data_IF_691905908280
#
_entry.id   IF_691905908280
#
_cell.length_a   1.000
_cell.length_b   1.000
_cell.length_c   1.000
_cell.angle_alpha   90.00
_cell.angle_beta   90.00
_cell.angle_gamma   90.00
#
_symmetry.space_group_name_H-M   'P 1'
#
loop_
_entity.id
_entity.type
_entity.pdbx_description
1 polymer ?
#
# COMPACT_ATOMS: atom_id res chain seq x y z
N UNK A 1 26.03 9.06 -1.48
CA UNK A 1 24.73 9.17 -0.83
C UNK A 1 25.05 9.93 -0.02
N UNK A 2 24.24 11.11 -0.61
CA UNK A 2 24.14 12.70 -0.06
C UNK A 2 22.25 13.17 0.17
N UNK A 3 22.11 13.69 1.67
CA UNK A 3 21.03 14.10 1.75
C UNK A 3 20.11 13.07 2.71
N UNK A 4 20.82 12.71 3.60
CA UNK A 4 19.85 11.81 5.12
C UNK A 4 19.23 11.13 4.34
N UNK A 5 19.77 9.89 4.45
CA UNK A 5 18.77 8.57 4.52
C UNK A 5 18.52 8.37 5.76
N UNK A 6 16.83 8.96 5.92
CA UNK A 6 16.88 8.89 7.65
C UNK A 6 15.31 7.42 7.40
N UNK A 7 16.06 6.06 7.49
CA UNK A 7 15.48 5.24 6.81
C UNK A 7 14.89 4.98 8.92
N UNK A 8 13.51 4.35 8.38
CA UNK A 8 12.80 3.98 9.15
C UNK A 8 12.25 2.60 9.18
N UNK A 9 12.23 1.78 9.86
CA UNK A 9 12.25 0.18 9.85
C UNK A 9 11.43 -0.22 11.04
N UNK A 10 10.19 -0.91 10.17
CA UNK A 10 9.20 -1.98 11.30
C UNK A 10 9.46 -3.71 11.27
N UNK A 11 9.72 -3.41 12.37
CA UNK A 11 9.40 -5.39 12.34
C UNK A 11 8.20 -6.14 13.37
N UNK A 12 7.64 -6.96 12.52
CA UNK A 12 6.48 -7.54 13.43
C UNK A 12 6.31 -8.73 13.18
N UNK A 13 5.74 -9.84 14.50
CA UNK A 13 5.95 -11.41 14.17
C UNK A 13 4.57 -11.33 14.16
N UNK A 14 4.00 -12.31 13.32
CA UNK A 14 2.66 -12.77 12.84
C UNK A 14 2.69 -14.41 13.36
N UNK A 15 1.44 -14.79 14.08
CA UNK A 15 0.87 -15.94 14.13
C UNK A 15 0.33 -16.55 13.08
N UNK A 16 0.48 -16.13 11.87
CA UNK A 16 -0.25 -16.60 10.99
C UNK A 16 1.01 -16.94 9.45
N UNK A 17 0.38 -18.14 8.57
CA UNK A 17 0.62 -18.83 7.62
C UNK A 17 2.03 -16.93 6.59
N UNK A 18 2.92 -17.23 6.14
CA UNK A 18 3.74 -16.59 4.88
C UNK A 18 2.65 -16.04 4.18
N UNK A 19 2.34 -17.23 3.53
CA UNK A 19 0.65 -16.92 2.36
C UNK A 19 0.01 -16.25 3.06
N UNK A 20 -1.12 -16.30 3.96
CA UNK A 20 -1.67 -15.22 4.49
C UNK A 20 -1.64 -13.87 4.77
N UNK A 21 0.16 -13.92 5.20
CA UNK A 21 0.88 -12.30 5.34
C UNK A 21 0.95 -11.75 3.77
N UNK A 22 1.10 -12.51 3.12
CA UNK A 22 1.39 -11.99 1.64
C UNK A 22 0.17 -11.58 0.74
N UNK A 23 -1.23 -12.53 1.18
CA UNK A 23 -2.28 -12.03 0.78
C UNK A 23 -2.81 -10.70 0.75
N UNK A 24 -2.53 -10.45 2.14
CA UNK A 24 -2.41 -8.90 2.71
C UNK A 24 -2.15 -7.76 1.82
N UNK A 25 -1.09 -8.17 1.24
CA UNK A 25 -0.37 -7.26 0.58
C UNK A 25 -1.19 -7.33 -0.97
N UNK A 26 -1.04 -8.38 -1.37
CA UNK A 26 -1.75 -9.08 -2.94
C UNK A 26 -2.57 -9.16 -3.14
N UNK A 27 -3.67 -8.97 -2.66
CA UNK A 27 -5.16 -8.57 -2.63
C UNK A 27 -5.75 -7.29 -2.48
N UNK A 28 -6.69 -6.28 -3.19
CA UNK A 28 -7.19 -5.04 -3.27
C UNK A 28 -8.43 -4.98 -1.81
N UNK A 29 -9.01 -6.26 -2.01
CA UNK A 29 -9.96 -6.63 -0.82
C UNK A 29 -9.53 -6.73 0.27
N UNK A 30 -7.91 -7.10 0.71
CA UNK A 30 -7.46 -7.45 1.81
C UNK A 30 -6.79 -5.92 2.26
N UNK A 31 -6.09 -5.03 1.30
CA UNK A 31 -5.68 -3.51 1.55
C UNK A 31 -6.52 -2.28 2.05
N UNK A 32 -7.86 -2.72 1.43
CA UNK A 32 -8.58 -1.71 1.35
C UNK A 32 -9.09 -2.04 2.95
N UNK A 33 -9.03 -3.51 3.46
CA UNK A 33 -9.46 -3.53 5.28
C UNK A 33 -8.16 -3.01 6.37
N UNK A 34 -6.53 -3.19 5.65
CA UNK A 34 -5.75 -2.52 7.06
C UNK A 34 -4.81 -1.32 6.81
N UNK A 35 -4.67 -1.03 5.08
CA UNK A 35 -3.76 0.11 4.75
C UNK A 35 -3.73 1.08 5.17
N UNK A 36 -5.49 1.69 5.61
CA UNK A 36 -5.75 3.21 6.13
C UNK A 36 -5.30 3.22 7.43
N UNK A 37 -5.08 4.09 7.82
CA UNK A 37 -5.09 4.49 9.34
C UNK A 37 -6.74 4.49 10.07
N UNK A 38 -6.70 3.70 11.28
CA UNK A 38 -7.99 3.72 12.31
C UNK A 38 -9.26 5.00 11.78
N UNK A 39 -9.97 4.41 11.46
CA UNK A 39 -11.40 5.77 11.26
C UNK A 39 -11.32 5.41 9.67
N UNK A 40 -10.20 5.34 8.59
CA UNK A 40 -10.45 5.40 7.36
C UNK A 40 -10.99 4.39 6.96
N UNK A 41 -12.28 4.80 5.87
CA UNK A 41 -12.47 3.88 4.76
C UNK A 41 -11.45 3.75 3.54
N UNK A 42 -10.86 2.70 3.39
CA UNK A 42 -9.79 2.87 2.05
C UNK A 42 -11.01 2.39 0.59
N UNK A 43 -10.53 3.07 -0.20
CA UNK A 43 -11.51 2.81 -1.61
C UNK A 43 -10.05 1.96 -2.62
N UNK A 44 -10.01 0.76 -3.16
CA UNK A 44 -9.16 0.11 -4.09
C UNK A 44 -10.05 0.82 -5.92
N UNK A 45 -9.10 2.04 -5.92
CA UNK A 45 -9.79 2.45 -7.47
C UNK A 45 -8.58 1.91 -8.99
N UNK A 46 -7.77 1.19 -8.52
CA UNK A 46 -6.94 0.62 -9.45
C UNK A 46 -6.24 -0.77 -8.55
N UNK A 47 -5.83 -1.64 -9.19
CA UNK A 47 -5.12 -2.68 -8.33
C UNK A 47 -4.12 -3.95 -9.14
N UNK A 48 -2.80 -3.43 -9.64
CA UNK A 48 -2.08 -3.90 -10.33
C UNK A 48 -0.44 -4.48 -9.75
N UNK A 49 -0.94 -5.44 -9.42
CA UNK A 49 0.35 -6.19 -8.57
C UNK A 49 1.25 -7.10 -9.22
N UNK A 50 1.80 -6.16 -9.68
CA UNK A 50 3.23 -6.86 -10.59
C UNK A 50 4.30 -5.56 -10.44
N UNK A 51 5.66 -6.29 -11.05
CA UNK A 51 6.58 -4.73 -11.11
C UNK A 51 5.93 -4.20 -12.59
N UNK A 52 6.84 -3.07 -12.16
CA UNK A 52 5.79 -1.74 -13.05
C UNK A 52 4.17 -1.17 -13.37
N UNK A 53 3.48 -2.02 -12.04
CA UNK A 53 1.84 -1.82 -11.99
C UNK A 53 1.91 -0.76 -10.90
N UNK A 54 0.32 -0.24 -10.45
CA UNK A 54 0.25 -0.01 -9.18
C UNK A 54 -0.90 0.35 -8.91
N UNK A 55 -0.96 0.36 -7.14
CA UNK A 55 -1.85 0.33 -6.83
C UNK A 55 -2.41 1.93 -6.76
N UNK A 56 -3.70 2.56 -6.98
CA UNK A 56 -4.47 4.29 -6.40
C UNK A 56 -5.53 3.46 -5.69
N UNK A 57 -5.47 4.41 -4.60
CA UNK A 57 -6.48 4.32 -3.41
C UNK A 57 -6.84 5.72 -3.32
N UNK A 58 -8.36 5.68 -2.60
CA UNK A 58 -8.62 6.90 -1.88
C UNK A 58 -8.85 6.42 -0.77
N UNK A 59 -8.67 7.28 0.35
CA UNK A 59 -8.81 7.57 2.24
C UNK A 59 -9.87 8.18 2.27
N UNK A 60 -11.14 7.86 2.47
CA UNK A 60 -11.94 9.01 3.15
C UNK A 60 -12.39 9.04 4.64
N UNK A 61 -12.51 9.91 5.18
CA UNK A 61 -12.82 10.14 6.60
C UNK A 61 -13.80 10.98 6.81
N UNK A 62 -14.53 10.57 7.89
CA UNK A 62 -16.27 11.66 8.19
C UNK A 62 -15.54 12.84 8.58
N UNK A 63 -16.29 14.02 7.87
CA UNK A 63 -15.99 14.97 7.83
C UNK A 63 -14.63 16.01 7.20
N UNK A 64 -14.21 15.28 6.82
CA UNK A 64 -12.92 15.35 5.92
C UNK A 64 -12.58 15.21 4.20
N UNK A 65 -11.59 16.08 3.38
CA UNK A 65 -11.75 15.61 2.39
C UNK A 65 -11.26 14.28 2.07
N UNK A 66 -10.84 14.21 1.03
CA UNK A 66 -10.90 12.02 0.46
C UNK A 66 -8.93 12.77 -0.04
N UNK A 67 -8.19 11.80 0.60
CA UNK A 67 -7.19 11.41 0.69
C UNK A 67 -6.79 10.94 -0.53
N UNK A 68 -5.40 11.06 -1.81
CA UNK A 68 -5.00 9.83 -2.72
C UNK A 68 -3.91 9.89 -2.27
N UNK A 69 -3.62 8.34 -2.70
CA UNK A 69 -2.41 7.69 -2.35
C UNK A 69 -2.04 6.56 -3.56
N UNK A 70 -0.62 6.59 -3.84
CA UNK A 70 -0.40 5.54 -4.99
C UNK A 70 1.25 4.86 -4.72
N UNK A 71 0.79 3.56 -4.64
CA UNK A 71 1.90 3.07 -4.66
C UNK A 71 2.40 2.44 -5.93
N UNK A 72 3.97 2.25 -6.93
CA UNK A 72 4.10 2.14 -7.56
C UNK A 72 5.23 0.59 -7.40
N UNK A 73 4.46 -0.79 -7.55
CA UNK A 73 5.30 -1.82 -7.59
C UNK A 73 6.77 -1.64 -8.74
N UNK A 74 7.96 -1.57 -7.66
CA UNK A 74 8.87 -1.75 -8.63
C UNK A 74 9.36 -3.80 -8.24
N UNK A 75 9.24 -4.18 -7.48
CA UNK A 75 9.40 -5.68 -7.38
C UNK A 75 8.51 -6.31 -6.41
N UNK A 76 7.87 -7.51 -7.13
CA UNK A 76 7.22 -8.51 -6.41
C UNK A 76 7.70 -9.84 -6.85
N UNK A 77 8.67 -10.17 -5.31
CA UNK A 77 8.50 -11.74 -5.31
C UNK A 77 7.36 -12.31 -4.66
N UNK A 78 6.92 -13.41 -5.10
CA UNK A 78 6.09 -14.27 -4.53
C UNK A 78 6.37 -14.57 -3.49
N UNK A 79 5.71 -13.86 -2.37
CA UNK A 79 5.60 -14.51 -0.63
C UNK A 79 6.74 -14.74 -0.06
N UNK A 80 7.70 -13.42 -0.45
CA UNK A 80 9.39 -13.05 -0.13
C UNK A 80 8.90 -11.48 -0.09
N UNK A 81 8.93 -10.80 -0.93
CA UNK A 81 9.44 -9.21 -1.59
C UNK A 81 8.67 -8.73 -1.60
N UNK A 82 8.27 -7.42 -1.36
CA UNK A 82 7.54 -6.31 -2.26
C UNK A 82 7.96 -5.04 -2.28
N UNK A 83 8.55 -4.45 -2.84
CA UNK A 83 9.46 -2.82 -3.19
C UNK A 83 8.50 -1.97 -3.90
N UNK A 84 7.78 -1.41 -3.28
CA UNK A 84 7.23 -0.42 -4.41
C UNK A 84 7.78 1.50 -3.20
N UNK A 85 7.10 2.27 -4.42
CA UNK A 85 7.58 3.79 -3.85
C UNK A 85 6.06 3.94 -3.78
N UNK A 86 6.04 4.45 -2.09
CA UNK A 86 4.48 5.46 -1.73
C UNK A 86 4.69 6.95 -2.30
N UNK A 87 3.97 7.24 -2.79
CA UNK A 87 3.21 8.89 -3.47
C UNK A 87 2.03 8.95 -3.09
N UNK A 88 2.13 10.63 -2.79
CA UNK A 88 0.24 10.93 -2.66
C UNK A 88 0.33 11.16 -4.47
N UNK A 89 -1.16 11.38 -4.69
CA UNK A 89 -1.93 11.29 -5.92
C UNK A 89 -3.23 12.26 -5.54
N UNK A 90 -3.62 12.39 -6.77
CA UNK A 90 -4.94 12.61 -7.03
C UNK A 90 -6.23 12.18 -7.30
N UNK A 91 -7.23 12.32 -7.65
CA UNK A 91 -8.51 11.35 -8.13
C UNK A 91 -7.88 10.88 -9.68
N UNK A 92 -7.18 11.30 -10.52
CA UNK A 92 -6.74 11.06 -11.38
C UNK A 92 -5.70 9.75 -11.97
N UNK A 93 -5.03 9.39 -10.29
CA UNK A 93 -4.13 8.52 -10.09
C UNK A 93 -2.43 8.85 -10.66
N UNK A 94 -2.26 10.85 -10.58
CA UNK A 94 -1.29 11.33 -11.07
C UNK A 94 -1.46 13.10 -10.92
#
# INVERSE_FOLDING_TARGET
MSANDTAFFITRVFKAPRDRVWQAWSNAASLQQWWGPQGCTVEALRFEFRPGGFFHYAMKFDGAPTWWGRFNYREVVSGERIVWLNSFANAECG
#
